data_IF_608694388164
#
_entry.id   IF_608694388164
#
_cell.length_a   1.000
_cell.length_b   1.000
_cell.length_c   1.000
_cell.angle_alpha   90.00
_cell.angle_beta   90.00
_cell.angle_gamma   90.00
#
_symmetry.space_group_name_H-M   'P 1'
#
loop_
_entity.id
_entity.type
_entity.pdbx_description
1 polymer ?
#
# COMPACT_ATOMS: atom_id res chain seq x y z
N UNK A 1 -25.64 -23.10 -47.88
CA UNK A 1 -26.24 -21.53 -47.92
C UNK A 1 -26.13 -21.79 -46.36
N UNK A 2 -25.73 -21.33 -45.66
CA UNK A 2 -25.81 -20.07 -45.08
C UNK A 2 -26.85 -19.25 -44.46
N UNK A 3 -26.90 -19.03 -43.37
CA UNK A 3 -26.37 -18.33 -42.27
C UNK A 3 -27.11 -18.44 -40.81
N UNK A 4 -26.45 -18.37 -40.14
CA UNK A 4 -26.81 -19.00 -38.24
C UNK A 4 -27.02 -17.25 -38.15
N UNK A 5 -27.51 -16.38 -37.13
CA UNK A 5 -27.48 -15.22 -36.24
C UNK A 5 -28.05 -15.30 -34.99
N UNK A 6 -27.09 -16.49 -34.60
CA UNK A 6 -26.97 -16.56 -32.93
C UNK A 6 -26.38 -15.43 -32.52
N UNK A 7 -26.82 -14.46 -31.95
CA UNK A 7 -26.35 -13.43 -31.39
C UNK A 7 -26.29 -13.71 -30.15
N UNK A 8 -24.60 -14.00 -29.55
CA UNK A 8 -24.44 -14.35 -28.52
C UNK A 8 -25.02 -13.40 -27.35
N UNK A 9 -25.56 -13.29 -26.14
CA UNK A 9 -25.08 -13.13 -24.84
C UNK A 9 -23.97 -12.40 -24.51
N UNK A 10 -24.02 -11.06 -24.14
CA UNK A 10 -22.93 -10.65 -23.71
C UNK A 10 -22.71 -10.35 -22.41
N UNK A 11 -22.06 -11.96 -21.97
CA UNK A 11 -21.16 -11.97 -20.94
C UNK A 11 -20.41 -10.66 -20.41
N UNK A 12 -21.40 -10.32 -19.28
CA UNK A 12 -21.00 -9.03 -18.47
C UNK A 12 -19.60 -9.81 -17.74
N UNK A 13 -18.53 -9.59 -18.35
CA UNK A 13 -17.10 -9.93 -17.25
C UNK A 13 -16.82 -8.88 -16.46
N UNK A 14 -17.51 -9.74 -15.30
CA UNK A 14 -17.51 -8.76 -13.86
C UNK A 14 -15.79 -9.32 -13.79
N UNK A 15 -15.14 -7.48 -13.67
CA UNK A 15 -13.70 -7.91 -13.54
C UNK A 15 -13.50 -8.47 -12.43
N UNK A 16 -12.83 -9.29 -12.46
CA UNK A 16 -12.35 -10.37 -11.40
C UNK A 16 -12.24 -9.09 -10.17
N UNK A 17 -12.48 -8.67 -8.92
CA UNK A 17 -11.63 -8.29 -7.65
C UNK A 17 -10.87 -9.22 -7.48
N UNK A 18 -9.49 -8.99 -8.12
CA UNK A 18 -8.07 -9.52 -7.63
C UNK A 18 -7.97 -9.04 -6.53
N UNK A 19 -8.62 -9.79 -5.38
CA UNK A 19 -8.09 -9.50 -3.90
C UNK A 19 -7.07 -9.44 -3.99
N UNK A 20 -7.09 -7.74 -3.59
CA UNK A 20 -5.30 -7.45 -3.72
C UNK A 20 -4.95 -7.76 -2.22
N UNK A 21 -3.92 -8.25 -2.26
CA UNK A 21 -3.17 -8.88 -1.08
C UNK A 21 -3.14 -7.86 0.00
N UNK A 22 -3.31 -7.75 1.26
CA UNK A 22 -3.15 -6.67 1.86
C UNK A 22 -1.97 -6.31 1.99
N UNK A 23 -0.73 -7.24 1.70
CA UNK A 23 0.80 -6.84 2.26
C UNK A 23 0.91 -6.03 0.76
N UNK A 24 0.77 -6.12 -0.72
CA UNK A 24 0.99 -5.68 -1.69
C UNK A 24 0.65 -4.10 -1.63
N UNK A 25 -0.73 -4.09 -1.47
CA UNK A 25 -1.54 -2.74 -0.86
C UNK A 25 -0.60 -2.03 0.13
N UNK A 26 -0.07 -2.25 1.13
CA UNK A 26 0.78 -1.67 2.04
C UNK A 26 2.16 -1.88 1.38
N UNK A 27 2.68 -2.52 0.57
CA UNK A 27 4.10 -2.24 -0.13
C UNK A 27 3.46 -0.99 -0.97
N UNK A 28 2.69 -1.06 -1.99
CA UNK A 28 2.68 -0.03 -2.97
C UNK A 28 2.45 1.45 -2.11
N UNK A 29 1.65 1.32 -0.69
CA UNK A 29 1.24 2.73 -0.07
C UNK A 29 2.80 3.42 0.70
N UNK A 30 3.46 2.41 1.05
CA UNK A 30 4.90 2.65 1.53
C UNK A 30 5.60 3.20 0.54
N UNK A 31 5.80 2.54 -0.58
CA UNK A 31 6.45 3.24 -1.77
C UNK A 31 6.17 4.59 -2.00
N UNK A 32 4.47 4.74 -2.72
CA UNK A 32 4.22 6.03 -2.38
C UNK A 32 4.35 7.29 -1.71
N UNK A 33 4.45 6.64 -0.14
CA UNK A 33 4.76 7.39 0.72
C UNK A 33 6.09 7.78 0.80
N UNK A 34 6.83 7.09 0.65
CA UNK A 34 8.58 7.31 0.38
C UNK A 34 9.03 8.61 -0.34
N UNK A 35 8.13 8.30 -1.45
CA UNK A 35 8.14 8.92 -2.36
C UNK A 35 7.94 10.54 -2.36
N UNK A 36 6.75 10.45 -1.71
CA UNK A 36 6.16 12.33 -1.38
C UNK A 36 6.83 12.64 -0.37
N UNK A 37 7.45 12.14 0.57
CA UNK A 37 8.09 12.88 1.85
C UNK A 37 9.26 12.70 1.85
N UNK A 38 9.47 13.04 0.31
CA UNK A 38 11.56 13.23 0.11
C UNK A 38 11.26 14.91 0.21
N UNK A 39 12.63 15.51 0.70
CA UNK A 39 12.47 16.84 0.94
C UNK A 39 12.18 17.54 -0.45
N UNK A 40 12.51 17.17 -1.53
CA UNK A 40 12.92 17.73 -2.51
C UNK A 40 11.24 17.89 -3.56
N UNK A 41 10.68 16.78 -2.59
CA UNK A 41 9.12 16.34 -3.16
C UNK A 41 8.25 17.77 -2.32
N UNK A 42 8.41 18.44 -1.39
CA UNK A 42 7.71 18.95 -0.62
C UNK A 42 7.17 20.33 -0.79
N UNK A 43 6.30 20.62 -1.53
CA UNK A 43 5.53 21.86 -1.97
C UNK A 43 5.12 22.64 -0.20
N UNK A 44 3.62 22.43 -0.03
CA UNK A 44 3.29 22.45 1.11
C UNK A 44 3.66 21.27 2.44
N UNK A 45 4.35 21.42 3.45
CA UNK A 45 4.51 20.10 4.02
C UNK A 45 3.56 19.47 4.93
N UNK A 46 2.76 20.33 5.27
CA UNK A 46 1.31 20.31 6.00
C UNK A 46 0.27 19.63 5.23
N UNK A 47 0.08 19.68 4.02
CA UNK A 47 -0.57 18.68 3.08
C UNK A 47 -0.05 17.92 2.77
N UNK A 48 1.32 17.76 2.39
CA UNK A 48 2.30 16.47 2.37
C UNK A 48 2.26 15.31 3.17
N UNK A 49 2.24 15.81 4.62
CA UNK A 49 1.60 14.86 5.19
C UNK A 49 0.26 14.50 5.69
N UNK A 50 -0.49 14.94 5.36
CA UNK A 50 -1.97 14.72 5.55
C UNK A 50 -2.26 13.76 4.56
N UNK A 51 -2.25 14.17 2.93
CA UNK A 51 -1.72 13.19 2.26
C UNK A 51 -1.15 11.46 2.11
N UNK A 52 0.03 11.80 2.94
CA UNK A 52 1.20 10.92 3.10
C UNK A 52 0.36 10.20 4.17
N UNK A 53 -0.14 10.58 5.30
CA UNK A 53 -0.58 9.85 6.22
C UNK A 53 -2.20 8.88 5.75
N UNK A 54 -2.77 10.17 5.06
CA UNK A 54 -4.20 8.78 4.38
C UNK A 54 -4.07 8.14 3.85
N UNK A 55 -3.02 8.24 2.64
CA UNK A 55 -2.44 6.81 1.77
C UNK A 55 -2.23 5.72 2.41
N UNK A 56 -1.68 5.97 3.77
CA UNK A 56 -1.08 4.94 4.86
C UNK A 56 -2.05 4.03 5.47
N UNK A 57 -2.70 5.05 6.04
CA UNK A 57 -3.69 4.48 6.52
C UNK A 57 -4.83 3.49 5.92
N UNK A 58 -5.63 4.27 4.67
CA UNK A 58 -5.99 3.67 3.54
C UNK A 58 -5.48 1.57 3.21
N UNK A 59 -4.34 1.58 3.17
CA UNK A 59 -3.63 0.48 3.62
C UNK A 59 -3.69 -0.62 4.24
N UNK A 60 -3.18 0.11 5.70
CA UNK A 60 -3.23 -0.59 7.13
C UNK A 60 -4.94 -0.68 7.49
N UNK A 61 -5.79 -0.13 7.16
CA UNK A 61 -6.98 -0.40 7.21
C UNK A 61 -7.82 -1.57 6.95
N UNK A 62 -6.97 -1.79 5.51
CA UNK A 62 -6.94 -2.99 4.63
C UNK A 62 -7.56 -4.60 5.58
N UNK A 63 -8.58 -5.10 5.71
CA UNK A 63 -8.81 -6.43 6.12
C UNK A 63 -8.22 -7.60 5.85
N UNK A 64 -7.17 -8.03 6.84
CA UNK A 64 -6.44 -9.11 7.18
C UNK A 64 -5.38 -9.73 7.99
N UNK A 65 -5.04 -10.31 9.01
CA UNK A 65 -4.36 -10.43 9.85
C UNK A 65 -2.85 -10.71 9.30
N UNK A 66 -1.79 -10.23 9.43
CA UNK A 66 -0.71 -10.25 9.05
C UNK A 66 -0.68 -12.13 9.21
N UNK A 67 0.35 -13.03 7.94
CA UNK A 67 0.42 -14.27 8.13
C UNK A 67 1.66 -14.55 8.71
N UNK A 68 2.58 -13.71 8.57
CA UNK A 68 3.97 -13.73 9.40
C UNK A 68 4.27 -12.88 10.27
N UNK A 69 5.00 -12.94 10.96
CA UNK A 69 6.17 -12.02 12.00
C UNK A 69 6.51 -10.81 11.15
N UNK A 70 6.96 -11.11 9.62
CA UNK A 70 7.62 -10.08 8.82
C UNK A 70 6.57 -8.95 8.35
N UNK A 71 5.37 -9.51 8.05
CA UNK A 71 3.92 -8.90 7.50
C UNK A 71 3.90 -7.65 8.98
N UNK A 72 3.50 -8.43 10.14
CA UNK A 72 3.52 -8.01 11.55
C UNK A 72 4.62 -6.88 11.71
N UNK A 73 5.66 -7.07 11.64
CA UNK A 73 7.00 -5.69 11.59
C UNK A 73 6.29 -4.59 10.92
N UNK A 74 6.05 -5.05 9.30
CA UNK A 74 6.06 -4.35 8.40
C UNK A 74 4.73 -2.93 8.89
N UNK A 75 4.03 -3.94 9.13
CA UNK A 75 2.80 -2.71 10.22
C UNK A 75 3.19 -1.88 10.93
N UNK A 76 3.97 -2.57 11.95
CA UNK A 76 3.94 -1.84 12.88
C UNK A 76 4.69 -0.41 12.35
N UNK A 77 5.94 -0.99 12.01
CA UNK A 77 6.98 0.20 11.20
C UNK A 77 5.80 1.18 10.62
N UNK A 78 4.65 0.62 9.80
CA UNK A 78 4.19 1.81 8.75
C UNK A 78 2.94 2.46 9.86
N UNK A 79 2.73 2.04 11.42
CA UNK A 79 1.51 2.14 12.15
C UNK A 79 2.35 3.10 12.50
N UNK A 80 3.82 3.24 13.36
CA UNK A 80 4.65 4.44 13.74
C UNK A 80 4.61 5.45 12.87
N UNK A 81 4.90 5.32 11.43
CA UNK A 81 5.66 6.31 10.27
C UNK A 81 4.00 7.61 10.61
N UNK A 82 2.91 6.54 10.40
CA UNK A 82 1.56 7.39 10.68
C UNK A 82 1.52 8.48 11.53
N UNK A 83 2.24 8.14 12.72
CA UNK A 83 2.41 9.09 14.04
C UNK A 83 3.19 10.00 13.34
N UNK A 84 4.31 9.57 13.52
CA UNK A 84 5.55 10.78 13.14
C UNK A 84 4.85 11.75 11.86
N UNK A 85 4.18 11.28 10.66
CA UNK A 85 3.39 12.21 9.65
C UNK A 85 2.47 12.66 10.00
N UNK A 86 1.79 12.89 11.93
CA UNK A 86 0.93 13.68 11.59
C UNK A 86 1.62 14.87 12.59
N UNK A 87 2.99 14.73 13.01
CA UNK A 87 4.13 15.49 13.66
C UNK A 87 4.70 16.27 12.40
N UNK A 88 4.85 16.27 11.41
CA UNK A 88 5.88 16.50 10.22
C UNK A 88 6.99 15.79 10.54
N UNK A 89 7.43 14.73 11.33
CA UNK A 89 8.68 14.35 11.44
C UNK A 89 8.78 13.90 10.39
N UNK A 90 9.61 14.04 9.62
CA UNK A 90 9.25 12.97 8.10
C UNK A 90 10.68 12.43 8.21
N UNK A 91 11.65 12.89 8.73
CA UNK A 91 12.80 11.91 8.84
C UNK A 91 12.52 10.99 9.38
N UNK A 92 11.94 10.94 10.51
CA UNK A 92 11.59 9.52 11.46
C UNK A 92 10.44 8.76 10.95
N UNK A 93 9.48 9.15 10.24
CA UNK A 93 8.80 8.58 9.32
C UNK A 93 9.37 7.49 7.95
N UNK A 94 10.22 8.02 7.10
CA UNK A 94 10.90 8.23 6.42
C UNK A 94 12.04 6.81 6.74
N UNK A 95 12.50 6.94 7.96
CA UNK A 95 13.32 5.85 8.77
C UNK A 95 12.25 4.64 8.68
N UNK A 96 11.52 4.46 9.56
CA UNK A 96 10.28 3.70 9.81
C UNK A 96 9.54 2.84 8.46
N UNK A 97 9.44 3.86 7.42
CA UNK A 97 8.79 3.49 5.99
C UNK A 97 9.70 2.92 5.83
N UNK A 98 11.35 3.14 5.39
CA UNK A 98 12.39 2.22 4.77
C UNK A 98 12.39 0.66 5.65
N UNK A 99 12.38 1.03 6.80
CA UNK A 99 12.26 -0.41 8.11
C UNK A 99 10.92 -1.29 7.48
N UNK A 100 9.96 -1.08 6.75
CA UNK A 100 8.52 -1.68 6.88
C UNK A 100 8.79 -2.20 5.27
N UNK A 101 9.55 -1.66 4.81
CA UNK A 101 10.08 -1.84 3.21
C UNK A 101 10.71 -3.02 3.43
N UNK A 102 11.50 -2.89 4.34
CA UNK A 102 13.04 -4.28 4.64
C UNK A 102 12.13 -5.48 4.77
N UNK A 103 11.15 -5.55 5.58
CA UNK A 103 10.50 -5.99 6.22
C UNK A 103 9.17 -6.57 5.02
N UNK A 104 8.80 -5.80 4.56
CA UNK A 104 7.76 -6.12 3.14
C UNK A 104 8.30 -7.48 2.23
N UNK A 105 9.26 -7.17 1.34
CA UNK A 105 10.52 -7.77 1.00
C UNK A 105 10.65 -9.19 1.64
N UNK A 106 11.44 -9.11 2.61
CA UNK A 106 11.48 -10.48 3.93
C UNK A 106 9.68 -11.17 4.04
N UNK A 107 8.88 -10.95 4.00
CA UNK A 107 7.46 -11.34 4.24
C UNK A 107 7.35 -12.16 2.57
N UNK A 108 8.07 -11.72 1.11
CA UNK A 108 7.55 -11.97 -0.11
C UNK A 108 8.60 -13.06 -0.33
N UNK A 109 10.21 -12.71 0.48
CA UNK A 109 10.89 -14.24 -0.17
C UNK A 109 10.46 -15.36 1.03
N UNK A 110 9.97 -15.26 2.18
CA UNK A 110 9.58 -16.17 2.87
C UNK A 110 8.15 -16.88 2.78
N UNK A 111 7.64 -16.52 1.41
CA UNK A 111 6.47 -16.99 0.58
C UNK A 111 7.13 -18.47 -0.32
N UNK A 112 8.42 -18.27 -1.03
CA UNK A 112 8.62 -18.67 -2.11
C UNK A 112 9.35 -20.40 -1.50
#
# INVERSE_FOLDING_TARGET
MNTDLVMPAATAVIPAQLTTNPADELELAVEKVLASVRPSSLGDPAEGSRRAESVLRDALDLPGEPTNEALRQARACAEAACEHLRYQEFQEARLLLVASRGQLVRAHTGRA
#
